data_IF_161001202416
#
_entry.id   IF_161001202416
#
_cell.length_a   1.000
_cell.length_b   1.000
_cell.length_c   1.000
_cell.angle_alpha   90.00
_cell.angle_beta   90.00
_cell.angle_gamma   90.00
#
_symmetry.space_group_name_H-M   'P 1'
#
loop_
_entity.id
_entity.type
_entity.pdbx_description
1 polymer ?
#
# COMPACT_ATOMS: atom_id res chain seq x y z
N UNK A 1 17.36 -18.18 8.75
CA UNK A 1 18.12 -17.51 7.71
C UNK A 1 17.56 -15.83 7.54
N UNK A 2 16.27 -16.29 7.08
CA UNK A 2 15.12 -14.71 6.34
C UNK A 2 14.09 -14.03 6.86
N UNK A 3 14.64 -14.67 8.53
CA UNK A 3 13.91 -13.15 9.34
C UNK A 3 15.00 -12.09 9.98
N UNK A 4 16.17 -12.28 9.79
CA UNK A 4 16.97 -11.31 9.71
C UNK A 4 17.32 -10.20 8.58
N UNK A 5 16.63 -10.82 7.38
CA UNK A 5 16.77 -9.95 6.29
C UNK A 5 15.37 -9.32 6.27
N UNK A 6 14.16 -9.85 7.22
CA UNK A 6 13.11 -9.00 7.21
C UNK A 6 12.97 -7.82 7.78
N UNK A 7 13.75 -8.33 9.22
CA UNK A 7 13.61 -7.17 10.40
C UNK A 7 14.82 -6.07 9.59
N UNK A 8 15.64 -6.49 8.76
CA UNK A 8 16.72 -5.61 8.19
C UNK A 8 15.88 -4.66 7.17
N UNK A 9 14.90 -5.74 6.41
CA UNK A 9 14.01 -4.20 5.24
C UNK A 9 13.44 -4.00 6.26
N UNK A 10 12.36 -3.97 7.28
CA UNK A 10 11.93 -2.94 7.74
C UNK A 10 12.79 -1.67 8.52
N UNK A 11 14.22 -2.09 9.17
CA UNK A 11 14.86 -1.13 9.48
C UNK A 11 15.11 0.18 8.44
N UNK A 12 15.13 -0.49 6.87
CA UNK A 12 15.51 0.34 5.76
C UNK A 12 14.66 1.07 5.13
N UNK A 13 13.22 0.78 5.39
CA UNK A 13 12.05 1.05 5.23
C UNK A 13 12.05 2.43 5.63
N UNK A 14 11.88 2.19 7.54
CA UNK A 14 11.69 3.31 8.15
C UNK A 14 12.81 4.36 7.78
N UNK A 15 14.05 4.10 7.06
CA UNK A 15 15.18 5.47 7.07
C UNK A 15 15.04 5.86 6.16
N UNK A 16 14.21 5.65 5.03
CA UNK A 16 14.06 6.73 4.30
C UNK A 16 12.91 7.86 4.63
N UNK A 17 12.35 8.53 6.01
CA UNK A 17 11.21 9.15 5.99
C UNK A 17 10.48 9.69 4.92
N UNK A 18 11.01 10.84 3.99
CA UNK A 18 10.18 11.44 3.53
C UNK A 18 9.53 11.14 2.58
N UNK A 19 10.45 9.78 1.36
CA UNK A 19 9.86 8.51 0.65
C UNK A 19 8.60 8.34 1.36
N UNK A 20 9.01 7.57 2.28
CA UNK A 20 7.88 6.48 2.62
C UNK A 20 6.60 6.96 2.99
N UNK A 21 6.66 7.92 3.63
CA UNK A 21 5.18 8.96 4.38
C UNK A 21 4.42 9.12 2.77
N UNK A 22 5.07 9.72 2.24
CA UNK A 22 4.77 9.85 0.43
C UNK A 22 3.68 8.57 0.08
N UNK A 23 4.28 7.43 0.03
CA UNK A 23 3.51 6.29 -0.61
C UNK A 23 2.81 5.84 0.44
N UNK A 24 3.03 5.63 2.05
CA UNK A 24 1.87 5.81 2.79
C UNK A 24 0.60 6.40 2.44
N UNK A 25 0.12 7.80 2.42
CA UNK A 25 -0.96 8.67 1.83
C UNK A 25 -1.13 7.69 0.89
N UNK A 26 -0.48 7.95 -0.12
CA UNK A 26 -1.02 7.49 -1.39
C UNK A 26 -1.53 5.91 -1.58
N UNK A 27 -1.42 5.08 -0.83
CA UNK A 27 -1.73 3.37 -0.09
C UNK A 27 -2.95 3.92 0.62
N UNK A 28 -2.95 4.63 1.40
CA UNK A 28 -4.47 4.98 2.32
C UNK A 28 -5.52 5.16 1.47
N UNK A 29 -4.69 6.34 0.70
CA UNK A 29 -6.37 6.92 -0.53
C UNK A 29 -6.53 5.65 -1.27
N UNK A 30 -5.92 4.84 -1.81
CA UNK A 30 -5.91 3.78 -2.63
C UNK A 30 -7.23 2.56 -1.88
N UNK A 31 -6.49 2.15 -0.56
CA UNK A 31 -7.37 1.60 0.54
C UNK A 31 -8.62 2.15 0.68
N UNK A 32 -8.80 3.56 0.57
CA UNK A 32 -10.34 4.14 0.53
C UNK A 32 -11.16 3.91 -0.22
N UNK A 33 -10.42 4.02 -1.26
CA UNK A 33 -11.47 3.93 -2.58
C UNK A 33 -12.15 2.79 -3.37
N UNK A 34 -11.11 1.48 -2.71
CA UNK A 34 -11.32 -0.02 -2.87
C UNK A 34 -12.38 -0.56 -2.46
N UNK A 35 -11.79 -0.03 -0.76
CA UNK A 35 -12.98 -0.62 0.28
C UNK A 35 -14.04 -0.12 0.35
N UNK A 36 -14.79 0.90 -0.07
CA UNK A 36 -15.49 1.65 -0.56
C UNK A 36 -16.40 1.71 -2.03
N UNK A 37 -15.57 1.24 -3.02
CA UNK A 37 -16.25 0.31 -4.16
C UNK A 37 -16.38 -1.06 -3.71
N UNK A 38 -16.22 -1.84 -2.60
CA UNK A 38 -16.10 -3.25 -2.20
C UNK A 38 -17.77 -2.62 -1.43
N UNK A 39 -17.83 -1.94 -0.89
CA UNK A 39 -19.13 -1.42 0.19
C UNK A 39 -20.21 -1.27 -0.75
N UNK A 40 -20.01 -0.72 -2.01
CA UNK A 40 -21.35 -0.01 -2.92
C UNK A 40 -21.31 -1.09 -3.93
N UNK A 41 -20.37 -2.51 -3.93
CA UNK A 41 -21.12 -2.99 -5.20
C UNK A 41 -21.24 -4.18 -4.71
N UNK A 42 -21.33 -4.55 -3.15
CA UNK A 42 -22.54 -5.71 -2.39
C UNK A 42 -23.88 -4.76 -2.71
N UNK A 43 -24.58 -3.94 -2.97
CA UNK A 43 -25.68 -3.44 -2.70
C UNK A 43 -26.24 -3.70 -3.75
N UNK A 44 -25.52 -3.71 -5.16
CA UNK A 44 -26.14 -3.71 -6.82
C UNK A 44 -26.50 -5.42 -6.99
N UNK A 45 -27.67 -5.80 -7.30
CA UNK A 45 -27.66 -6.88 -8.24
C UNK A 45 -27.46 -7.01 -9.28
N UNK A 46 -26.22 -7.78 -9.30
CA UNK A 46 -26.04 -8.29 -10.40
C UNK A 46 -24.50 -8.70 -10.63
N UNK A 47 -23.44 -9.20 -9.62
CA UNK A 47 -22.74 -9.68 -9.09
C UNK A 47 -20.88 -9.10 -9.79
N UNK A 48 -21.09 -7.69 -10.77
CA UNK A 48 -20.46 -7.03 -11.40
C UNK A 48 -19.73 -6.12 -11.01
N UNK A 49 -20.23 -5.85 -9.96
CA UNK A 49 -20.11 -4.51 -9.76
C UNK A 49 -18.77 -3.97 -8.89
N UNK A 50 -18.20 -5.40 -8.29
CA UNK A 50 -16.97 -5.35 -7.75
C UNK A 50 -15.74 -5.23 -8.61
N UNK A 51 -15.61 -5.88 -10.10
CA UNK A 51 -14.66 -5.57 -10.82
C UNK A 51 -13.92 -4.27 -11.57
N UNK A 52 -14.31 -3.25 -11.58
CA UNK A 52 -13.86 -2.01 -12.32
C UNK A 52 -13.27 -1.55 -10.79
N UNK A 53 -13.08 -1.70 -9.71
CA UNK A 53 -12.59 -1.19 -8.73
C UNK A 53 -11.37 -2.16 -8.49
N UNK A 54 -11.48 -3.46 -8.50
CA UNK A 54 -10.51 -4.54 -8.79
C UNK A 54 -9.36 -4.15 -9.56
N UNK A 55 -9.97 -3.93 -10.72
CA UNK A 55 -9.36 -3.37 -11.80
C UNK A 55 -8.28 -2.38 -11.85
N UNK A 56 -9.13 -1.77 -11.45
CA UNK A 56 -8.53 0.16 -10.73
C UNK A 56 -6.94 -0.05 -10.11
N UNK A 57 -7.68 -1.00 -8.97
CA UNK A 57 -6.88 -1.57 -7.55
C UNK A 57 -5.60 -2.46 -8.26
N UNK A 58 -5.50 -2.70 -9.30
CA UNK A 58 -4.54 -4.13 -9.73
C UNK A 58 -3.46 -2.30 -10.76
N UNK A 59 -4.39 -1.74 -11.57
CA UNK A 59 -2.90 -0.53 -12.34
C UNK A 59 -2.95 0.21 -11.62
N UNK A 60 -3.14 0.59 -10.29
CA UNK A 60 -2.67 1.69 -9.72
C UNK A 60 -1.58 1.06 -8.83
N UNK A 61 -1.88 -0.47 -8.23
CA UNK A 61 -0.83 -1.19 -7.35
C UNK A 61 0.15 -1.57 -8.25
N UNK A 62 0.39 -1.55 -9.18
CA UNK A 62 1.19 -2.41 -10.65
C UNK A 62 1.77 -0.95 -10.87
N UNK A 63 1.61 0.24 -11.11
CA UNK A 63 2.51 1.36 -11.15
C UNK A 63 3.18 2.13 -9.89
N UNK A 64 2.53 1.86 -8.95
CA UNK A 64 3.08 2.18 -7.83
C UNK A 64 4.39 0.80 -7.63
N UNK A 65 3.81 -0.19 -7.49
CA UNK A 65 4.84 -0.94 -7.25
C UNK A 65 6.41 -0.75 -8.39
N UNK A 66 5.91 -0.46 -9.78
CA UNK A 66 7.12 0.12 -10.72
C UNK A 66 7.90 1.21 -10.53
N UNK A 67 6.98 1.89 -10.03
CA UNK A 67 7.82 3.30 -9.50
C UNK A 67 8.41 3.45 -7.86
N UNK A 68 8.12 2.47 -6.99
CA UNK A 68 9.23 2.20 -6.01
C UNK A 68 10.14 1.17 -6.28
N UNK A 69 10.21 0.03 -7.79
CA UNK A 69 11.09 -0.11 -7.90
C UNK A 69 12.39 0.65 -8.82
N UNK A 70 11.42 1.16 -9.67
CA UNK A 70 12.44 2.64 -10.52
C UNK A 70 13.71 3.51 -8.98
N UNK A 71 12.86 3.69 -7.93
CA UNK A 71 13.85 4.60 -7.03
C UNK A 71 14.85 3.95 -6.56
N UNK A 72 14.73 2.45 -6.39
CA UNK A 72 15.50 1.36 -5.32
C UNK A 72 16.41 1.04 -6.68
N UNK A 73 16.51 1.62 -7.42
CA UNK A 73 17.56 0.55 -8.38
C UNK A 73 19.06 0.38 -8.11
N UNK A 74 19.24 2.18 -7.86
CA UNK A 74 20.83 2.20 -7.10
C UNK A 74 21.10 1.28 -5.61
N UNK A 75 20.45 1.53 -4.63
CA UNK A 75 19.76 0.11 -3.64
C UNK A 75 20.81 -1.02 -3.79
N UNK A 76 19.85 -1.68 -5.06
CA UNK A 76 19.58 -2.70 -5.56
C UNK A 76 21.01 -3.49 -6.16
N UNK A 77 21.39 -2.46 -6.90
CA UNK A 77 22.78 -2.20 -7.37
C UNK A 77 23.84 -2.80 -6.24
N UNK A 78 24.08 -1.50 -5.26
CA UNK A 78 24.49 -1.58 -4.17
C UNK A 78 25.19 -3.25 -3.55
N UNK A 79 23.56 -3.57 -3.16
CA UNK A 79 23.24 -4.97 -2.81
C UNK A 79 23.98 -6.41 -3.03
N UNK A 80 23.67 -5.64 -4.59
CA UNK A 80 24.54 -6.70 -5.38
C UNK A 80 26.02 -6.62 -5.51
N UNK A 81 26.45 -5.99 -5.26
CA UNK A 81 27.90 -5.34 -5.00
C UNK A 81 28.59 -6.06 -3.48
N UNK A 82 27.60 -6.38 -2.92
CA UNK A 82 27.82 -6.72 -1.35
C UNK A 82 27.51 -8.34 -1.29
N UNK A 83 27.46 -8.83 -2.22
CA UNK A 83 26.90 -10.28 -2.75
C UNK A 83 26.16 -10.74 -1.95
N UNK A 84 24.72 -10.23 -1.83
CA UNK A 84 23.76 -10.39 -1.85
C UNK A 84 22.42 -10.94 -3.28
N UNK A 85 22.46 -12.24 -2.99
CA UNK A 85 21.45 -12.97 -3.39
C UNK A 85 20.06 -12.33 -4.15
N UNK A 86 19.64 -12.36 -5.42
CA UNK A 86 18.69 -12.47 -5.80
C UNK A 86 17.57 -12.48 -4.99
N UNK A 87 17.20 -13.10 -4.55
CA UNK A 87 15.98 -13.84 -3.00
C UNK A 87 16.20 -13.05 -2.39
N UNK A 88 17.21 -12.84 -2.00
CA UNK A 88 17.56 -12.38 -0.53
C UNK A 88 16.80 -10.71 -1.06
N UNK A 89 17.30 -10.18 -2.41
CA UNK A 89 16.87 -8.83 -2.35
C UNK A 89 15.28 -8.93 -2.59
N UNK A 90 14.64 -9.62 -3.57
CA UNK A 90 13.32 -9.97 -3.74
C UNK A 90 12.46 -9.74 -2.24
N UNK A 91 12.97 -10.80 -1.51
CA UNK A 91 12.53 -10.98 -0.27
C UNK A 91 12.30 -9.19 0.49
N UNK A 92 13.82 -8.95 0.32
CA UNK A 92 13.93 -7.98 1.38
C UNK A 92 12.76 -6.32 0.69
N UNK A 93 12.39 -6.32 -0.88
CA UNK A 93 11.39 -5.36 -1.37
C UNK A 93 9.93 -6.08 -0.94
N UNK A 94 10.14 -7.58 -1.19
CA UNK A 94 8.43 -7.37 -1.12
C UNK A 94 8.21 -6.85 0.58
N UNK A 95 8.99 -7.18 1.37
CA UNK A 95 8.53 -7.01 2.57
C UNK A 95 8.86 -5.64 2.91
N UNK A 96 9.29 -4.89 1.83
CA UNK A 96 9.20 -3.18 2.35
C UNK A 96 7.75 -2.38 1.82
N UNK A 97 7.19 -3.30 0.51
CA UNK A 97 6.06 -3.03 0.46
C UNK A 97 4.78 -3.49 1.20
N UNK A 98 4.89 -4.23 1.39
CA UNK A 98 3.88 -5.10 2.52
C UNK A 98 3.70 -4.48 3.77
N UNK A 99 4.98 -3.78 4.38
CA UNK A 99 4.94 -3.05 5.40
C UNK A 99 4.32 -1.53 5.09
N UNK A 100 4.98 -1.35 3.82
CA UNK A 100 4.09 0.37 3.79
C UNK A 100 2.44 0.16 3.30
N UNK A 101 2.01 -1.03 2.67
CA UNK A 101 0.65 -1.39 2.65
C UNK A 101 0.07 -1.63 4.14
N UNK A 102 0.90 -2.34 4.86
CA UNK A 102 0.09 -2.68 6.29
C UNK A 102 0.18 -0.99 7.17
N UNK A 103 1.55 -0.59 6.62
CA UNK A 103 1.35 1.23 7.82
C UNK A 103 0.15 2.08 7.03
N UNK A 104 0.34 2.13 5.95
CA UNK A 104 -0.98 2.99 5.72
C UNK A 104 -2.12 2.12 5.67
N UNK A 105 -2.81 0.87 6.08
CA UNK A 105 -3.77 0.28 6.41
C UNK A 105 -3.95 0.22 8.29
N UNK A 106 -2.67 0.68 8.69
CA UNK A 106 -3.39 0.87 10.05
C UNK A 106 -3.76 2.70 10.37
N UNK A 107 -2.91 3.51 9.53
CA UNK A 107 -3.71 4.89 9.51
C UNK A 107 -4.71 5.09 9.27
N UNK A 108 -5.48 4.37 7.96
CA UNK A 108 -6.74 4.60 7.65
C UNK A 108 -7.77 3.89 8.55
N UNK A 109 -7.19 2.63 9.19
CA UNK A 109 -7.68 2.01 10.54
C UNK A 109 -8.17 2.78 11.68
N UNK A 110 -7.19 3.83 11.94
CA UNK A 110 -7.12 4.46 13.21
C UNK A 110 -7.66 5.80 12.72
N UNK A 111 -7.68 6.46 12.06
CA UNK A 111 -8.53 7.59 11.48
C UNK A 111 -9.95 7.18 11.31
N UNK A 112 -10.39 5.61 10.95
CA UNK A 112 -11.50 5.62 10.64
C UNK A 112 -12.52 5.01 11.95
N UNK A 113 -11.37 4.79 13.18
CA UNK A 113 -11.97 4.56 14.25
C UNK A 113 -12.08 5.74 14.99
N UNK A 114 -11.63 6.92 15.16
CA UNK A 114 -11.25 7.91 15.77
C UNK A 114 -12.72 8.83 14.86
N UNK A 115 -12.88 8.99 14.10
CA UNK A 115 -13.83 10.13 13.16
C UNK A 115 -15.40 9.10 14.01
N UNK A 116 -15.55 7.57 14.24
CA UNK A 116 -16.91 6.89 15.17
C UNK A 116 -17.08 7.59 15.96
N UNK A 117 -15.75 7.43 16.96
CA UNK A 117 -15.53 8.30 18.48
C UNK A 117 -16.05 9.31 18.19
N UNK A 118 -15.55 10.64 17.47
CA UNK A 118 -15.56 11.44 17.39
C UNK A 118 -17.16 11.87 17.34
N UNK A 119 -17.88 11.23 16.50
CA UNK A 119 -19.09 11.49 16.40
C UNK A 119 -20.09 10.99 16.92
N UNK A 120 -19.51 9.71 17.96
CA UNK A 120 -20.80 9.21 19.19
C UNK A 120 -19.94 9.96 20.12
N UNK A 121 -19.43 10.69 19.99
CA UNK A 121 -19.48 12.11 21.32
C UNK A 121 -19.86 13.37 20.93
N UNK A 122 -20.38 13.43 19.72
CA UNK A 122 -20.51 14.94 19.25
C UNK A 122 -22.19 14.88 19.07
N UNK A 123 -22.64 13.89 18.58
CA UNK A 123 -23.72 13.21 17.91
C UNK A 123 -24.73 13.21 19.42
N UNK A 124 -25.15 14.64 19.74
CA UNK A 124 -25.55 14.67 21.01
C UNK A 124 -26.82 15.65 20.59
N UNK A 125 -28.23 15.54 20.62
CA UNK A 125 -29.43 15.36 19.78
C UNK A 125 -29.97 16.93 19.42
N UNK A 126 -29.43 17.85 20.25
CA UNK A 126 -29.82 19.25 19.62
C UNK A 126 -28.67 19.67 18.56
N UNK A 127 -27.37 19.24 18.49
CA UNK A 127 -26.48 19.94 17.16
C UNK A 127 -26.83 18.91 16.23
N UNK A 128 -27.69 19.67 15.22
CA UNK A 128 -27.55 18.90 13.78
C UNK A 128 -26.02 19.24 12.84
N UNK A 129 -25.36 18.35 12.76
CA UNK A 129 -23.86 18.83 12.69
C UNK A 129 -23.72 17.78 11.33
N UNK A 130 -24.54 18.94 10.08
CA UNK A 130 -24.81 18.08 8.61
C UNK A 130 -23.12 17.65 7.58
N UNK A 131 -22.43 18.62 8.31
CA UNK A 131 -20.94 18.23 7.98
C UNK A 131 -19.74 16.86 8.90
N UNK A 132 -20.50 16.57 9.76
CA UNK A 132 -19.82 15.17 10.37
C UNK A 132 -20.47 14.07 10.05
N UNK A 133 -21.66 14.09 9.57
CA UNK A 133 -22.15 12.72 8.73
C UNK A 133 -21.46 12.77 7.34
N UNK A 134 -21.39 14.04 6.66
CA UNK A 134 -20.48 13.75 5.23
C UNK A 134 -19.51 13.46 5.86
N UNK A 135 -18.55 13.97 6.59
CA UNK A 135 -17.16 13.33 6.92
C UNK A 135 -17.19 11.78 7.09
N UNK A 136 -18.04 11.70 7.72
CA UNK A 136 -18.27 9.89 8.32
C UNK A 136 -18.21 8.79 7.08
N UNK A 137 -19.40 9.50 6.32
CA UNK A 137 -20.15 8.48 5.13
C UNK A 137 -18.96 8.35 3.71
N UNK A 138 -17.81 9.94 3.66
CA UNK A 138 -16.96 9.72 3.02
C UNK A 138 -15.36 8.93 3.58
N UNK A 139 -15.36 8.72 4.94
CA UNK A 139 -14.18 8.46 5.57
C UNK A 139 -14.60 7.09 6.17
N UNK A 140 -15.37 6.96 7.03
CA UNK A 140 -15.93 5.86 7.98
C UNK A 140 -16.23 4.69 7.23
N UNK A 141 -15.29 3.52 7.28
CA UNK A 141 -15.19 2.25 6.59
C UNK A 141 -15.51 1.21 7.79
N UNK A 142 -16.49 -0.32 7.25
CA UNK A 142 -16.51 -1.14 8.12
C UNK A 142 -15.30 -1.79 8.26
N UNK A 143 -14.65 -2.89 8.82
CA UNK A 143 -13.64 -3.10 9.21
C UNK A 143 -13.36 -4.43 8.15
N UNK A 144 -14.46 -4.88 8.09
CA UNK A 144 -14.79 -6.37 6.75
C UNK A 144 -14.04 -6.03 5.61
N UNK A 145 -14.84 -4.93 5.08
CA UNK A 145 -13.94 -4.43 3.47
C UNK A 145 -12.86 -3.43 3.50
N UNK A 146 -12.32 -3.53 4.59
CA UNK A 146 -11.27 -2.65 4.72
C UNK A 146 -10.28 -3.62 4.33
N UNK A 147 -10.32 -4.78 5.47
CA UNK A 147 -9.23 -6.15 5.68
C UNK A 147 -9.37 -6.81 4.44
N UNK A 148 -10.79 -6.65 3.83
CA UNK A 148 -10.40 -7.03 2.34
C UNK A 148 -9.81 -6.58 1.14
N UNK A 149 -9.70 -5.52 1.53
CA UNK A 149 -9.26 -4.03 0.29
C UNK A 149 -7.49 -4.27 0.79
N UNK A 150 -7.29 -4.14 1.58
CA UNK A 150 -6.19 -4.62 1.93
C UNK A 150 -5.66 -5.92 1.53
N UNK A 151 -6.36 -7.08 1.70
CA UNK A 151 -5.38 -8.30 1.15
C UNK A 151 -5.84 -8.22 -0.59
N UNK A 152 -6.77 -7.59 -1.29
CA UNK A 152 -6.54 -7.22 -2.68
C UNK A 152 -5.18 -6.53 -2.96
N UNK A 153 -5.04 -5.36 -2.43
CA UNK A 153 -3.77 -4.52 -2.82
C UNK A 153 -2.75 -5.11 -2.58
N UNK A 154 -2.37 -5.82 -1.51
CA UNK A 154 -1.41 -6.66 -1.20
C UNK A 154 -1.47 -7.70 -2.56
N UNK A 155 -2.23 -8.28 -2.67
CA UNK A 155 -1.94 -9.82 -3.45
C UNK A 155 -1.84 -9.19 -4.70
N UNK A 156 -2.91 -7.89 -5.83
CA UNK A 156 -2.45 -7.40 -7.07
C UNK A 156 -1.26 -6.91 -7.21
N UNK A 157 -0.54 -6.21 -5.96
CA UNK A 157 0.80 -6.06 -6.67
C UNK A 157 1.82 -6.55 -6.82
N UNK A 158 1.90 -7.69 -5.78
CA UNK A 158 2.91 -9.05 -6.17
C UNK A 158 3.21 -8.82 -7.89
N UNK A 159 2.43 -9.50 -8.72
CA UNK A 159 2.66 -9.20 -10.35
C UNK A 159 3.86 -8.59 -10.63
N UNK A 160 3.45 -6.79 -10.32
CA UNK A 160 3.87 -5.89 -10.49
C UNK A 160 5.70 -5.40 -9.73
N UNK A 161 5.57 -5.94 -9.11
CA UNK A 161 6.41 -6.05 -8.19
C UNK A 161 7.84 -6.75 -8.83
N UNK A 162 7.20 -8.19 -8.91
CA UNK A 162 7.88 -9.59 -9.56
C UNK A 162 8.37 -9.18 -11.00
N UNK A 163 7.36 -7.93 -11.46
CA UNK A 163 7.62 -8.06 -13.16
C UNK A 163 8.89 -6.86 -12.91
N UNK A 164 8.39 -5.48 -12.02
CA UNK A 164 9.82 -4.62 -12.70
C UNK A 164 11.21 -5.30 -11.71
N UNK A 165 11.38 -5.98 -10.90
CA UNK A 165 12.26 -6.87 -9.97
C UNK A 165 13.08 -7.54 -11.32
N UNK A 166 12.08 -8.53 -12.19
CA UNK A 166 12.99 -9.25 -12.86
C UNK A 166 13.76 -8.27 -13.57
N UNK A 167 13.13 -6.77 -14.58
CA UNK A 167 13.86 -6.10 -15.05
C UNK A 167 15.11 -5.42 -14.03
N UNK A 168 14.79 -5.21 -13.40
CA UNK A 168 16.12 -4.64 -12.40
C UNK A 168 17.18 -5.35 -12.43
N UNK A 169 16.88 -6.64 -11.87
CA UNK A 169 17.97 -8.00 -11.78
C UNK A 169 18.69 -7.95 -12.88
N UNK A 170 18.07 -7.98 -14.15
CA UNK A 170 18.80 -8.03 -15.67
C UNK A 170 19.73 -6.66 -16.18
N UNK A 171 19.64 -5.26 -15.36
CA UNK A 171 21.06 -4.48 -15.89
C UNK A 171 22.34 -5.22 -14.54
N UNK A 172 23.64 -4.88 -15.27
CA UNK A 172 24.84 -5.50 -14.49
C UNK A 172 25.07 -4.15 -13.52
N UNK A 173 25.35 -4.67 -12.56
CA UNK A 173 25.61 -3.40 -11.20
C UNK A 173 26.68 -2.43 -11.82
N UNK A 174 27.67 -2.70 -12.62
CA UNK A 174 28.58 -1.54 -13.19
C UNK A 174 27.86 -0.47 -14.23
N UNK A 175 26.61 -0.53 -14.77
CA UNK A 175 25.94 0.00 -15.68
C UNK A 175 25.27 0.72 -15.16
N UNK A 176 24.49 0.46 -13.88
CA UNK A 176 23.67 1.07 -12.77
C UNK A 176 24.03 2.28 -11.72
N UNK A 177 25.90 2.04 -11.56
CA UNK A 177 26.63 2.91 -10.74
C UNK A 177 26.93 4.25 -11.95
N UNK A 178 27.17 3.92 -13.25
CA UNK A 178 27.93 5.01 -14.30
C UNK A 178 27.08 5.74 -14.78
N UNK A 179 25.19 5.21 -14.88
CA UNK A 179 24.73 6.12 -15.43
C UNK A 179 24.42 7.36 -15.03
N UNK A 180 25.46 8.37 -13.72
CA UNK A 180 25.11 9.44 -13.33
C UNK A 180 26.65 10.17 -13.41
#
# INVERSE_FOLDING_TARGET
>A
MNFRILTKSMKFAFRATKRVTAFIIIYAILIVLVAKGLQGAVTLPGGYGELPWLLMAFVVATLYAILISQFRRKDIAILKCVSWNNSDIMLLIIGEVVLVALSAFLVVFQLSVEILGLIAYFDLPETGTSLLHQVHDIIALQAAPMITALFYVVILQLPGLIFAQLRAMRIPPMRALREE
#
